data_IF_127337461900
#
_entry.id   IF_127337461900
#
_cell.length_a   1.000
_cell.length_b   1.000
_cell.length_c   1.000
_cell.angle_alpha   90.00
_cell.angle_beta   90.00
_cell.angle_gamma   90.00
#
_symmetry.space_group_name_H-M   'P 1'
#
loop_
_entity.id
_entity.type
_entity.pdbx_description
1 polymer ?
#
# COMPACT_ATOMS: atom_id res chain seq x y z
N UNK A 1 36.54 -40.84 48.76
CA UNK A 1 35.41 -39.96 47.89
C UNK A 1 34.48 -40.69 47.46
N UNK A 2 32.96 -40.36 47.44
CA UNK A 2 31.95 -41.43 46.97
C UNK A 2 31.90 -41.16 45.28
N UNK A 3 31.50 -42.55 44.69
CA UNK A 3 30.98 -42.54 43.45
C UNK A 3 30.05 -41.30 42.61
N UNK A 4 29.50 -40.85 43.73
CA UNK A 4 28.20 -39.68 43.22
C UNK A 4 28.90 -38.00 42.63
N UNK A 5 30.23 -38.06 43.38
CA UNK A 5 31.05 -36.79 43.18
C UNK A 5 31.50 -36.51 41.38
N UNK A 6 31.62 -37.83 41.12
CA UNK A 6 32.69 -37.85 39.27
C UNK A 6 31.90 -37.37 38.76
N UNK A 7 30.56 -37.39 38.80
CA UNK A 7 29.37 -36.77 37.52
C UNK A 7 28.77 -35.22 37.84
N UNK A 8 29.49 -34.62 38.38
CA UNK A 8 29.12 -33.05 38.64
C UNK A 8 29.67 -32.10 37.88
N UNK A 9 31.07 -32.65 37.38
CA UNK A 9 32.44 -31.41 36.50
C UNK A 9 31.60 -32.59 34.58
N UNK A 10 30.83 -32.49 34.36
CA UNK A 10 31.03 -32.75 33.05
C UNK A 10 31.05 -31.27 32.07
N UNK A 11 32.35 -30.95 32.09
CA UNK A 11 32.19 -29.54 31.00
C UNK A 11 31.35 -29.38 29.59
N UNK A 12 30.02 -28.58 30.20
CA UNK A 12 29.27 -28.44 28.75
C UNK A 12 30.44 -28.49 27.38
N UNK A 13 29.72 -29.33 26.54
CA UNK A 13 30.74 -29.57 25.69
C UNK A 13 30.39 -27.63 24.80
N UNK A 14 31.88 -27.04 24.61
CA UNK A 14 32.21 -25.80 23.92
C UNK A 14 31.05 -26.27 22.36
N UNK A 15 30.67 -27.46 21.81
CA UNK A 15 30.34 -27.77 20.69
C UNK A 15 28.77 -27.17 21.01
N UNK A 16 28.45 -27.36 22.05
CA UNK A 16 26.61 -27.45 21.97
C UNK A 16 26.74 -25.09 22.54
N UNK A 17 27.31 -24.85 22.50
CA UNK A 17 27.60 -23.22 23.06
C UNK A 17 27.56 -23.01 21.57
N UNK A 18 28.53 -23.32 20.57
CA UNK A 18 28.96 -22.92 19.32
C UNK A 18 28.02 -23.24 18.42
N UNK A 19 27.05 -24.57 18.67
CA UNK A 19 25.52 -24.73 17.61
C UNK A 19 24.56 -23.71 18.17
N UNK A 20 24.52 -23.44 19.45
CA UNK A 20 23.49 -22.48 19.98
C UNK A 20 23.63 -21.29 19.15
N UNK A 21 24.93 -20.40 19.72
CA UNK A 21 25.13 -19.22 18.46
C UNK A 21 25.11 -19.09 17.05
N UNK A 22 25.40 -20.36 16.75
CA UNK A 22 24.93 -20.45 14.90
C UNK A 22 23.88 -20.51 14.71
N UNK A 23 22.78 -21.44 15.35
CA UNK A 23 21.45 -21.22 15.29
C UNK A 23 20.71 -20.23 15.29
N UNK A 24 21.16 -19.14 16.52
CA UNK A 24 20.67 -18.09 16.92
C UNK A 24 21.11 -17.47 15.47
N UNK A 25 22.21 -17.15 15.71
CA UNK A 25 22.61 -16.22 14.54
C UNK A 25 21.70 -16.58 13.42
N UNK A 26 21.63 -17.95 12.51
CA UNK A 26 20.79 -17.93 11.70
C UNK A 26 19.23 -17.52 11.35
N UNK A 27 18.98 -17.43 12.63
CA UNK A 27 17.30 -16.91 12.86
C UNK A 27 17.45 -15.78 12.52
N UNK A 28 18.50 -14.47 13.77
CA UNK A 28 18.37 -13.03 13.35
C UNK A 28 18.73 -12.69 11.83
N UNK A 29 19.31 -13.94 10.37
CA UNK A 29 19.77 -13.19 9.86
C UNK A 29 18.50 -13.69 8.75
N UNK A 30 17.54 -14.79 9.34
CA UNK A 30 16.60 -14.98 8.35
C UNK A 30 15.25 -13.92 8.47
N UNK A 31 15.11 -13.36 9.89
CA UNK A 31 14.36 -12.50 10.35
C UNK A 31 14.56 -11.06 10.01
N UNK A 32 15.83 -10.69 9.76
CA UNK A 32 15.84 -9.43 9.02
C UNK A 32 15.76 -9.55 7.25
N UNK A 33 16.21 -10.37 6.71
CA UNK A 33 15.59 -10.50 5.48
C UNK A 33 14.48 -10.72 5.29
N UNK A 34 13.42 -11.19 5.93
CA UNK A 34 12.26 -11.26 5.92
C UNK A 34 11.61 -9.57 5.93
N UNK A 35 12.36 -8.96 7.08
CA UNK A 35 11.78 -7.65 7.57
C UNK A 35 12.02 -6.69 6.10
N UNK A 36 13.28 -6.86 5.83
CA UNK A 36 13.85 -5.92 4.32
C UNK A 36 12.64 -6.53 3.26
N UNK A 37 12.44 -7.45 2.85
CA UNK A 37 11.77 -8.13 2.15
C UNK A 37 10.50 -7.71 1.60
N UNK A 38 9.40 -7.29 3.40
CA UNK A 38 8.35 -6.81 3.50
C UNK A 38 8.56 -5.34 3.22
N UNK A 39 9.79 -4.84 3.63
CA UNK A 39 9.96 -3.07 3.52
C UNK A 39 10.09 -2.98 1.24
N UNK A 40 10.60 -3.67 0.45
CA UNK A 40 10.79 -3.43 -0.35
C UNK A 40 9.52 -3.53 -1.65
N UNK A 41 8.36 -3.97 -0.68
CA UNK A 41 7.35 -4.46 -1.45
C UNK A 41 6.20 -3.54 -0.99
N UNK A 42 6.67 -2.32 -1.19
CA UNK A 42 5.41 -1.14 -1.42
C UNK A 42 4.63 -1.14 -2.43
N UNK A 43 3.62 -1.85 -2.68
CA UNK A 43 2.71 -2.24 -3.67
C UNK A 43 2.47 -0.57 -3.48
N UNK A 44 3.14 0.60 -4.43
CA UNK A 44 2.31 1.79 -4.68
C UNK A 44 1.37 1.11 -5.77
N UNK A 45 -0.42 1.35 -5.09
CA UNK A 45 -1.20 1.18 -5.82
C UNK A 45 -0.70 2.70 -7.06
N UNK A 46 -1.54 2.54 -8.18
CA UNK A 46 -1.12 3.12 -9.15
C UNK A 46 -2.10 4.56 -8.90
N UNK A 47 -1.15 5.54 -8.63
CA UNK A 47 -1.83 6.58 -7.70
C UNK A 47 -2.54 7.07 -8.95
N UNK A 48 -4.11 6.78 -9.21
CA UNK A 48 -4.90 7.41 -10.67
C UNK A 48 -4.73 8.09 -10.45
N UNK A 49 -4.15 9.62 -11.57
CA UNK A 49 -4.19 11.23 -11.60
C UNK A 49 -5.85 11.52 -12.06
N UNK A 50 -6.40 11.78 -11.33
CA UNK A 50 -7.84 12.25 -11.49
C UNK A 50 -7.68 13.44 -12.12
N UNK A 51 -6.63 14.17 -12.22
CA UNK A 51 -6.28 15.46 -12.86
C UNK A 51 -7.31 17.11 -12.30
N UNK A 52 -7.18 17.98 -12.51
CA UNK A 52 -8.10 19.16 -11.81
C UNK A 52 -9.15 19.05 -11.18
N UNK A 53 -9.62 19.59 -10.17
CA UNK A 53 -11.13 19.76 -9.72
C UNK A 53 -11.50 20.47 -10.48
N UNK A 54 -12.89 19.78 -10.81
CA UNK A 54 -13.74 20.85 -11.78
C UNK A 54 -15.02 20.69 -11.12
N UNK A 55 -15.92 22.14 -11.68
CA UNK A 55 -17.57 21.90 -11.26
C UNK A 55 -18.04 22.23 -12.73
N UNK A 56 -19.12 21.32 -12.30
CA UNK A 56 -20.11 21.27 -14.05
C UNK A 56 -21.01 21.35 -13.51
N UNK A 57 -21.65 23.07 -13.87
CA UNK A 57 -23.09 23.41 -13.71
C UNK A 57 -23.84 22.87 -15.02
N UNK A 58 -24.96 21.71 -14.53
CA UNK A 58 -26.13 21.70 -15.26
C UNK A 58 -26.97 22.65 -15.76
N UNK A 59 -27.62 22.47 -16.93
CA UNK A 59 -28.50 23.71 -17.65
C UNK A 59 -29.89 23.63 -16.37
N UNK A 60 -29.53 22.80 -15.83
CA UNK A 60 -30.91 22.28 -14.50
C UNK A 60 -31.11 23.01 -13.23
N UNK A 61 -29.35 24.01 -13.48
CA UNK A 61 -29.36 24.72 -11.96
C UNK A 61 -28.60 23.78 -10.91
N UNK A 62 -28.11 22.52 -11.18
CA UNK A 62 -27.53 21.57 -10.53
C UNK A 62 -26.01 21.38 -10.74
N UNK A 63 -25.58 21.73 -9.55
CA UNK A 63 -23.57 21.65 -9.80
C UNK A 63 -23.66 20.24 -9.57
N UNK A 64 -22.41 19.72 -10.40
CA UNK A 64 -21.76 18.75 -9.95
C UNK A 64 -19.81 18.78 -9.98
N UNK A 65 -19.84 18.43 -8.55
CA UNK A 65 -18.43 18.03 -8.37
C UNK A 65 -17.83 17.49 -8.37
N UNK A 66 -16.45 17.51 -9.49
CA UNK A 66 -16.14 15.86 -9.96
C UNK A 66 -14.49 16.42 -10.21
N UNK A 67 -13.70 15.46 -11.19
CA UNK A 67 -12.18 15.95 -11.64
C UNK A 67 -12.19 15.09 -13.03
N UNK A 68 -11.39 16.16 -13.71
CA UNK A 68 -11.45 16.23 -15.32
C UNK A 68 -11.14 15.00 -15.92
N UNK A 69 -10.12 14.19 -15.66
CA UNK A 69 -9.96 12.43 -16.16
C UNK A 69 -11.28 12.21 -16.17
N UNK A 70 -12.36 12.07 -15.09
CA UNK A 70 -13.88 11.70 -15.35
C UNK A 70 -14.61 11.92 -16.23
N UNK A 71 -14.27 13.18 -16.67
CA UNK A 71 -15.29 13.87 -17.78
C UNK A 71 -15.04 13.65 -18.86
N UNK A 72 -15.38 12.83 -19.52
CA UNK A 72 -15.45 12.32 -21.15
C UNK A 72 -16.60 12.67 -22.26
N UNK A 73 -15.79 13.44 -23.48
CA UNK A 73 -16.35 13.50 -24.37
C UNK A 73 -16.39 12.73 -25.33
N UNK A 74 -17.78 12.00 -25.34
CA UNK A 74 -18.04 11.18 -26.26
C UNK A 74 -19.36 11.39 -27.63
N UNK A 75 -18.96 11.29 -28.76
CA UNK A 75 -20.27 11.90 -29.49
C UNK A 75 -20.58 13.34 -29.36
N UNK A 76 -19.90 14.30 -29.25
CA UNK A 76 -20.27 15.53 -28.93
C UNK A 76 -21.21 15.72 -27.95
N UNK A 77 -21.33 14.82 -26.94
CA UNK A 77 -21.92 14.64 -25.35
C UNK A 77 -21.09 14.78 -24.65
N UNK A 78 -21.24 15.00 -23.41
CA UNK A 78 -20.43 15.15 -21.89
C UNK A 78 -21.01 14.08 -21.25
N UNK A 79 -20.19 13.24 -20.80
CA UNK A 79 -20.16 12.38 -19.66
C UNK A 79 -19.74 12.26 -18.62
N UNK A 80 -19.84 11.98 -17.37
CA UNK A 80 -19.13 12.08 -16.41
C UNK A 80 -19.39 10.19 -16.24
N UNK A 81 -17.69 9.31 -16.24
CA UNK A 81 -17.46 8.21 -15.78
C UNK A 81 -16.98 8.10 -14.44
N UNK A 82 -17.73 7.99 -13.31
CA UNK A 82 -16.98 7.07 -12.80
C UNK A 82 -16.63 5.36 -12.52
N UNK A 83 -15.84 4.94 -11.68
CA UNK A 83 -15.59 3.87 -11.15
C UNK A 83 -16.87 2.97 -11.42
N UNK A 84 -18.12 3.49 -11.00
CA UNK A 84 -18.84 2.46 -10.81
C UNK A 84 -20.85 3.00 -11.78
N UNK A 85 -20.53 4.32 -12.06
CA UNK A 85 -21.46 4.86 -12.70
C UNK A 85 -20.66 6.14 -13.87
N UNK A 86 -22.31 5.83 -14.52
CA UNK A 86 -22.20 7.03 -15.93
C UNK A 86 -23.03 7.94 -15.82
N UNK A 87 -22.81 9.16 -15.71
CA UNK A 87 -23.60 10.47 -15.64
C UNK A 87 -23.77 10.98 -17.04
N UNK A 88 -25.28 11.64 -17.52
CA UNK A 88 -24.95 12.29 -19.07
C UNK A 88 -24.61 13.77 -18.44
N UNK A 89 -23.76 14.67 -18.33
CA UNK A 89 -23.37 16.02 -18.18
C UNK A 89 -23.22 16.77 -19.73
N UNK A 90 -24.33 16.31 -20.67
CA UNK A 90 -24.55 17.30 -21.57
C UNK A 90 -25.00 18.39 -21.70
N UNK A 91 -24.44 19.41 -22.00
CA UNK A 91 -25.01 21.15 -21.86
C UNK A 91 -24.68 21.53 -20.66
N UNK A 92 -24.18 21.25 -19.75
CA UNK A 92 -23.35 21.64 -18.51
C UNK A 92 -22.36 22.46 -19.20
N UNK A 93 -21.87 23.38 -18.22
CA UNK A 93 -20.66 24.51 -18.39
C UNK A 93 -19.98 23.82 -17.23
N UNK A 94 -18.34 23.59 -17.76
CA UNK A 94 -17.25 23.13 -17.04
C UNK A 94 -16.37 24.67 -16.76
N UNK A 95 -16.63 24.64 -14.86
CA UNK A 95 -15.86 25.66 -13.81
C UNK A 95 -14.79 24.97 -13.48
N UNK A 96 -13.65 25.86 -13.83
CA UNK A 96 -12.34 25.10 -12.62
C UNK A 96 -12.00 26.40 -11.75
N UNK A 97 -12.84 25.49 -10.44
CA UNK A 97 -12.89 26.31 -9.24
C UNK A 97 -12.26 24.94 -8.65
N UNK A 98 -11.45 25.51 -7.53
CA UNK A 98 -10.97 24.96 -6.37
C UNK A 98 -11.76 25.02 -5.18
N UNK A 99 -12.70 23.63 -5.14
CA UNK A 99 -13.34 23.42 -3.84
C UNK A 99 -12.85 23.14 -2.53
N UNK A 100 -12.84 23.20 -1.71
CA UNK A 100 -12.86 22.86 -0.25
C UNK A 100 -12.88 21.50 0.09
#
# INVERSE_FOLDING_TARGET
MTRTELHLEKPRSKFILVSIILLGSLIALFTALYFYSQSLITIEAPKKDLGQKIVIQLPSGKSVFTYENLVVKEEGKLFYKGERNTLDLTGGIILYEEWE
#
